data_IF_501640743507
#
_entry.id   IF_501640743507
#
_cell.length_a   1.000
_cell.length_b   1.000
_cell.length_c   1.000
_cell.angle_alpha   90.00
_cell.angle_beta   90.00
_cell.angle_gamma   90.00
#
_symmetry.space_group_name_H-M   'P 1'
#
loop_
_entity.id
_entity.type
_entity.pdbx_description
1 polymer ?
#
# COMPACT_ATOMS: atom_id res chain seq x y z
N UNK A 1 -14.17 -4.54 -10.18
CA UNK A 1 -14.22 -3.33 -10.28
C UNK A 1 -15.65 -3.03 -10.59
N UNK A 2 -16.01 -1.68 -10.16
CA UNK A 2 -16.98 -1.49 -10.27
C UNK A 2 -17.26 -0.57 -11.34
N UNK A 3 -15.48 -0.39 -12.01
CA UNK A 3 -15.37 0.62 -13.33
C UNK A 3 -14.94 -0.75 -14.40
N UNK A 4 -15.34 -1.06 -14.89
CA UNK A 4 -15.44 -1.73 -16.75
C UNK A 4 -14.33 -1.06 -17.52
N UNK A 5 -13.71 -1.53 -18.50
CA UNK A 5 -12.93 -1.22 -19.38
C UNK A 5 -14.16 -0.92 -20.78
N UNK A 6 -13.36 0.25 -20.71
CA UNK A 6 -12.37 1.24 -20.77
C UNK A 6 -12.45 1.92 -19.56
N UNK A 7 -13.95 2.59 -19.04
CA UNK A 7 -13.99 3.36 -17.82
C UNK A 7 -12.65 3.20 -17.35
N UNK A 8 -12.24 2.34 -16.48
CA UNK A 8 -11.42 2.45 -15.14
C UNK A 8 -10.14 2.95 -15.88
N UNK A 9 -9.46 3.14 -17.32
CA UNK A 9 -8.72 3.73 -17.45
C UNK A 9 -8.50 5.31 -17.45
N UNK A 10 -9.88 5.71 -17.89
CA UNK A 10 -10.23 7.36 -17.58
C UNK A 10 -10.25 7.27 -16.15
N UNK A 11 -10.92 6.99 -15.42
CA UNK A 11 -10.39 6.83 -13.85
C UNK A 11 -9.11 7.17 -13.39
N UNK A 12 -7.98 6.15 -13.64
CA UNK A 12 -6.91 6.69 -13.39
C UNK A 12 -6.55 7.77 -13.77
N UNK A 13 -6.48 8.46 -15.60
CA UNK A 13 -6.34 9.44 -16.31
C UNK A 13 -6.82 10.83 -15.44
N UNK A 14 -8.21 11.19 -14.42
CA UNK A 14 -8.95 11.60 -14.21
C UNK A 14 -8.21 11.80 -12.66
N UNK A 15 -7.67 10.72 -11.81
CA UNK A 15 -7.13 10.94 -10.69
C UNK A 15 -5.70 11.23 -10.76
N UNK A 16 -5.51 10.67 -11.89
CA UNK A 16 -3.75 11.27 -11.87
C UNK A 16 -3.34 12.83 -12.57
N UNK A 17 -4.20 13.16 -12.96
CA UNK A 17 -4.52 14.70 -13.97
C UNK A 17 -4.40 15.85 -12.62
N UNK A 18 -3.47 16.42 -13.19
CA UNK A 18 -2.89 17.31 -11.84
C UNK A 18 -2.48 17.07 -10.47
N UNK A 19 -2.62 15.81 -10.43
CA UNK A 19 -1.97 15.28 -8.78
C UNK A 19 -0.49 15.28 -8.34
N UNK A 20 0.26 15.03 -9.62
CA UNK A 20 1.67 15.52 -9.57
C UNK A 20 2.37 13.33 -9.43
N UNK A 21 1.04 12.62 -8.90
CA UNK A 21 1.34 11.26 -8.67
C UNK A 21 0.88 10.69 -9.55
N UNK A 22 1.67 10.43 -10.64
CA UNK A 22 1.11 9.78 -12.15
C UNK A 22 0.82 8.24 -11.66
N UNK A 23 1.09 7.59 -10.87
CA UNK A 23 0.41 6.10 -10.96
C UNK A 23 -0.78 6.09 -9.93
N UNK A 24 -1.58 6.81 -9.82
CA UNK A 24 -2.62 6.90 -8.54
C UNK A 24 -3.76 5.78 -9.48
N UNK A 25 -4.43 5.23 -8.19
CA UNK A 25 -5.17 4.51 -8.97
C UNK A 25 -6.42 3.91 -7.67
N UNK A 26 -5.96 4.43 -6.42
CA UNK A 26 -7.01 4.36 -5.66
C UNK A 26 -8.01 4.15 -5.35
N UNK A 27 -8.50 5.35 -6.16
CA UNK A 27 -10.30 4.96 -6.78
C UNK A 27 -11.03 4.71 -6.99
N UNK A 28 -10.35 3.32 -7.69
CA UNK A 28 -10.82 1.96 -8.29
C UNK A 28 -11.16 1.09 -7.17
N UNK A 29 -10.38 0.91 -6.17
CA UNK A 29 -10.59 0.09 -5.07
C UNK A 29 -12.18 0.75 -4.06
N UNK A 30 -11.47 2.33 -3.64
CA UNK A 30 -12.55 2.87 -2.94
C UNK A 30 -13.85 2.67 -3.14
N UNK A 31 -13.99 3.06 -5.06
CA UNK A 31 -15.69 3.20 -5.30
C UNK A 31 -16.03 1.49 -5.51
N UNK A 32 -15.13 0.61 -5.36
CA UNK A 32 -15.71 -1.07 -5.87
C UNK A 32 -15.78 -1.08 -4.88
N UNK A 33 -15.47 -1.09 -3.13
CA UNK A 33 -15.50 -1.29 -1.72
C UNK A 33 -16.49 -0.71 -1.47
N UNK A 34 -16.53 0.54 -1.85
CA UNK A 34 -17.81 1.49 -1.15
C UNK A 34 -19.34 1.11 -2.00
N UNK A 35 -19.40 0.40 -3.19
CA UNK A 35 -20.39 -0.57 -4.36
C UNK A 35 -21.06 -1.94 -3.47
N UNK A 36 -20.03 -2.47 -2.81
CA UNK A 36 -20.11 -3.65 -2.50
C UNK A 36 -19.11 -4.15 -1.51
N UNK A 37 -19.52 -4.54 -0.02
CA UNK A 37 -18.07 -5.03 0.56
C UNK A 37 -17.96 -6.52 0.39
N UNK A 38 -16.67 -7.03 0.41
CA UNK A 38 -16.22 -8.16 -0.18
C UNK A 38 -16.77 -9.56 1.06
N UNK A 39 -16.67 -10.40 0.28
CA UNK A 39 -17.41 -11.86 0.98
C UNK A 39 -16.80 -12.22 1.69
N UNK A 40 -16.64 -13.13 2.29
CA UNK A 40 -15.96 -14.21 2.97
C UNK A 40 -14.99 -15.40 2.35
N UNK A 41 -15.46 -15.71 0.89
CA UNK A 41 -14.97 -16.35 0.04
C UNK A 41 -13.85 -15.67 -0.61
N UNK A 42 -14.25 -14.51 -0.69
CA UNK A 42 -13.18 -13.34 -1.40
C UNK A 42 -12.28 -12.65 -0.93
N UNK A 43 -12.10 -13.18 0.71
CA UNK A 43 -11.39 -12.53 1.83
C UNK A 43 -10.06 -13.76 2.15
N UNK A 44 -8.23 -13.26 1.55
CA UNK A 44 -7.30 -13.86 2.08
C UNK A 44 -7.63 -14.37 3.55
N UNK A 45 -7.52 -15.86 3.58
CA UNK A 45 -7.86 -15.98 5.19
C UNK A 45 -6.46 -16.68 5.25
N UNK A 46 -5.54 -15.21 5.63
CA UNK A 46 -4.20 -15.22 6.58
C UNK A 46 -4.06 -15.56 7.57
N UNK A 47 -5.39 -16.15 8.70
CA UNK A 47 -5.19 -16.83 9.49
C UNK A 47 -4.51 -18.02 9.41
N UNK A 48 -4.59 -18.67 8.49
CA UNK A 48 -4.04 -20.04 7.88
C UNK A 48 -2.31 -19.46 7.44
N UNK A 49 -1.92 -18.69 7.20
CA UNK A 49 -0.12 -18.59 6.99
C UNK A 49 0.47 -19.11 8.53
N UNK A 50 1.16 -19.91 8.58
CA UNK A 50 2.11 -20.45 9.35
C UNK A 50 3.48 -20.01 9.51
N UNK A 51 4.27 -19.71 10.40
CA UNK A 51 5.70 -19.24 10.47
C UNK A 51 5.36 -17.86 11.31
N UNK A 52 6.35 -16.93 10.71
CA UNK A 52 6.88 -15.41 10.29
C UNK A 52 6.09 -14.45 9.93
N UNK A 53 5.04 -13.85 9.77
CA UNK A 53 4.47 -12.60 8.91
C UNK A 53 5.23 -11.31 9.11
N UNK A 54 5.42 -10.67 8.18
CA UNK A 54 5.43 -9.13 8.10
C UNK A 54 4.85 -8.51 7.48
N UNK A 55 3.55 -7.66 7.93
CA UNK A 55 2.75 -6.74 7.01
C UNK A 55 3.45 -5.91 6.44
N UNK A 56 3.83 -5.59 5.43
CA UNK A 56 4.62 -3.94 5.45
C UNK A 56 3.55 -3.27 4.24
N UNK A 57 3.06 -1.24 4.60
CA UNK A 57 2.60 -1.03 3.75
C UNK A 57 2.67 0.63 4.14
N UNK A 58 2.04 1.52 3.42
CA UNK A 58 1.96 3.10 4.00
C UNK A 58 0.68 3.24 4.02
N UNK A 59 0.22 4.62 4.27
CA UNK A 59 -1.06 5.28 4.60
C UNK A 59 -1.22 5.82 3.13
N UNK A 60 -0.21 6.38 2.72
CA UNK A 60 -0.44 7.33 1.29
C UNK A 60 0.53 6.31 0.03
N UNK A 61 0.07 4.77 0.03
CA UNK A 61 0.21 4.02 -1.10
C UNK A 61 -0.69 4.38 -2.04
N UNK A 62 -0.44 4.75 -3.19
CA UNK A 62 -1.42 5.38 -4.46
C UNK A 62 -1.94 4.63 -5.27
N UNK A 63 -1.10 3.21 -5.01
CA UNK A 63 -1.89 2.40 -5.91
C UNK A 63 -3.48 1.49 -5.10
N UNK A 64 -3.12 1.27 -4.06
CA UNK A 64 -4.13 0.69 -3.45
C UNK A 64 -4.73 0.91 -1.42
N UNK A 65 -5.48 1.08 -1.19
CA UNK A 65 -5.72 0.96 0.44
C UNK A 65 -4.31 0.45 1.15
N UNK A 66 -3.07 0.12 0.91
CA UNK A 66 -2.54 -0.49 1.82
C UNK A 66 -2.43 -0.99 3.31
N UNK A 67 -2.53 0.51 3.74
CA UNK A 67 -2.75 0.66 5.77
C UNK A 67 -3.77 0.28 5.78
N UNK A 68 -4.61 0.72 4.94
CA UNK A 68 -6.34 0.00 5.53
C UNK A 68 -6.51 -1.70 5.37
N UNK A 69 -6.07 -2.50 4.28
CA UNK A 69 -5.91 -3.68 4.34
C UNK A 69 -5.10 -4.17 5.26
N UNK A 70 -3.80 -4.04 5.65
CA UNK A 70 -3.18 -3.90 6.54
C UNK A 70 -3.77 -4.41 8.10
N UNK A 71 -4.48 -3.19 8.55
CA UNK A 71 -5.38 -3.02 9.87
C UNK A 71 -6.65 -4.08 9.68
N UNK A 72 -7.29 -4.24 8.58
CA UNK A 72 -8.05 -5.49 8.31
C UNK A 72 -7.38 -6.57 8.59
N UNK A 73 -6.27 -6.95 7.85
CA UNK A 73 -5.50 -8.18 8.05
C UNK A 73 -5.29 -8.36 9.79
N UNK A 74 -4.82 -7.62 10.25
CA UNK A 74 -4.41 -7.21 11.73
C UNK A 74 -5.48 -7.65 13.18
N UNK A 75 -6.52 -7.21 12.19
CA UNK A 75 -8.16 -7.47 13.26
C UNK A 75 -8.52 -8.98 12.77
N UNK A 76 -8.12 -9.63 11.65
CA UNK A 76 -8.68 -11.11 11.29
C UNK A 76 -7.72 -12.00 12.05
N UNK A 77 -6.63 -11.50 11.97
CA UNK A 77 -5.64 -12.49 13.16
C UNK A 77 -5.96 -12.53 14.65
N UNK A 78 -6.31 -11.05 15.05
CA UNK A 78 -6.70 -11.09 16.40
C UNK A 78 -8.40 -11.68 16.59
N UNK A 79 -9.16 -11.84 15.86
CA UNK A 79 -10.37 -12.33 16.45
C UNK A 79 -10.34 -14.13 16.20
N UNK A 80 -9.47 -14.46 15.10
CA UNK A 80 -9.42 -16.18 14.63
C UNK A 80 -8.63 -16.57 15.29
N UNK A 81 -8.06 -17.99 15.52
CA UNK A 81 -7.19 -18.77 16.15
C UNK A 81 -6.11 -18.90 14.58
N UNK A 82 -5.60 -18.55 15.01
CA UNK A 82 -3.73 -18.81 14.66
C UNK A 82 -2.56 -19.47 15.34
N UNK A 83 -1.58 -19.78 14.35
CA UNK A 83 -0.02 -19.54 15.00
C UNK A 83 0.82 -19.40 14.50
N UNK A 84 0.33 -18.51 13.49
CA UNK A 84 1.04 -17.01 12.78
C UNK A 84 1.71 -16.16 13.90
N UNK A 85 3.25 -16.20 14.12
CA UNK A 85 3.66 -14.91 14.42
C UNK A 85 4.18 -13.62 13.48
N UNK A 86 3.02 -12.57 13.79
CA UNK A 86 2.53 -11.43 12.60
C UNK A 86 3.47 -10.22 13.62
N UNK A 87 3.97 -9.60 12.41
CA UNK A 87 4.11 -7.79 12.70
C UNK A 87 3.75 -6.93 11.74
N UNK A 88 2.20 -6.67 11.78
CA UNK A 88 1.87 -5.54 11.24
C UNK A 88 2.59 -4.19 11.18
N UNK A 89 3.18 -3.48 10.18
CA UNK A 89 4.40 -2.23 10.13
C UNK A 89 3.23 -1.60 8.63
N UNK A 90 2.36 -0.34 9.38
CA UNK A 90 1.94 0.37 8.03
C UNK A 90 2.96 2.09 9.10
N UNK A 91 3.40 2.43 7.65
CA UNK A 91 4.17 3.61 7.71
C UNK A 91 3.34 4.97 7.28
N UNK A 92 3.48 6.03 7.99
CA UNK A 92 2.50 7.02 8.10
C UNK A 92 2.75 7.96 6.28
N UNK A 93 4.15 7.34 6.32
CA UNK A 93 4.62 8.22 4.71
C UNK A 93 5.40 6.46 4.08
N UNK A 94 4.79 6.58 2.62
CA UNK A 94 5.65 5.80 1.97
C UNK A 94 4.74 5.58 0.33
N UNK A 95 5.52 5.22 -0.61
CA UNK A 95 5.02 5.08 -2.02
C UNK A 95 4.76 3.28 -2.08
N UNK A 96 4.27 2.85 -3.20
CA UNK A 96 3.79 1.50 -3.44
C UNK A 96 5.00 0.92 -3.37
N UNK A 97 5.97 1.41 -4.14
CA UNK A 97 7.67 0.94 -4.07
C UNK A 97 8.26 1.12 -3.43
N UNK A 98 8.54 0.06 -2.51
CA UNK A 98 9.72 -0.23 -1.61
C UNK A 98 11.22 -0.59 -2.45
N UNK A 99 12.12 0.58 -2.42
CA UNK A 99 12.87 0.11 -2.99
C UNK A 99 13.97 -0.21 -1.89
N UNK A 100 15.49 -1.19 -2.07
CA UNK A 100 16.16 -1.27 -1.65
C UNK A 100 17.13 -0.25 -1.63
N UNK A 101 17.41 0.43 -0.63
CA UNK A 101 18.67 1.48 0.16
C UNK A 101 19.84 0.82 -0.91
N UNK A 102 20.46 -0.08 -1.23
CA UNK A 102 21.40 -0.54 -1.79
C UNK A 102 21.05 0.04 -3.27
N UNK A 103 19.93 -0.41 -3.89
CA UNK A 103 19.24 0.20 -5.08
C UNK A 103 19.66 1.69 -5.22
N UNK A 104 19.37 2.05 -4.31
CA UNK A 104 18.98 3.83 -4.00
C UNK A 104 20.59 4.53 -4.51
N UNK A 105 21.24 3.83 -3.39
CA UNK A 105 23.01 4.39 -3.34
C UNK A 105 23.51 3.43 -4.81
N UNK A 106 23.04 2.82 -6.12
CA UNK A 106 24.09 2.44 -6.80
C UNK A 106 23.38 3.75 -7.61
N UNK A 107 22.04 4.13 -8.06
CA UNK A 107 21.46 5.17 -8.75
C UNK A 107 22.14 6.62 -8.35
N UNK A 108 22.30 6.80 -6.64
CA UNK A 108 23.11 8.07 -6.37
C UNK A 108 24.24 7.67 -5.79
N UNK A 109 25.44 7.97 -5.97
CA UNK A 109 26.47 7.10 -5.26
C UNK A 109 27.14 8.22 -3.89
N UNK A 110 26.71 9.18 -5.14
CA UNK A 110 27.26 10.80 -4.27
C UNK A 110 26.23 11.47 -3.41
N UNK A 111 26.36 11.89 -2.52
CA UNK A 111 24.95 13.01 -1.83
C UNK A 111 23.67 12.28 -1.67
N UNK A 112 23.22 10.81 -1.67
CA UNK A 112 22.45 10.31 -1.66
C UNK A 112 21.42 10.39 0.02
N UNK A 113 21.98 10.67 0.54
CA UNK A 113 21.60 11.15 2.32
C UNK A 113 21.15 12.56 2.03
N UNK A 114 21.60 13.88 1.79
CA UNK A 114 21.57 14.72 1.74
C UNK A 114 20.17 15.20 0.57
N UNK A 115 19.91 14.24 -0.56
CA UNK A 115 19.40 14.63 -1.60
C UNK A 115 17.82 13.74 -0.65
N UNK A 116 17.42 12.93 -0.23
CA UNK A 116 17.00 12.39 0.44
C UNK A 116 16.04 13.36 1.50
N UNK A 117 16.79 14.20 2.00
CA UNK A 117 16.53 14.77 3.30
C UNK A 117 15.82 16.01 2.55
N UNK A 118 16.12 16.56 1.79
CA UNK A 118 15.66 17.36 0.84
C UNK A 118 14.31 17.37 0.06
N UNK A 119 14.06 16.10 -0.41
CA UNK A 119 12.79 15.45 -1.21
C UNK A 119 11.98 14.83 -0.04
N UNK A 120 12.28 14.40 0.78
CA UNK A 120 11.27 13.69 1.63
C UNK A 120 11.52 14.37 3.35
N UNK A 121 10.48 15.53 3.47
CA UNK A 121 10.24 16.41 4.80
C UNK A 121 10.27 15.50 5.73
N UNK A 122 9.70 13.99 5.54
CA UNK A 122 9.57 13.05 6.50
C UNK A 122 11.00 12.33 6.90
N UNK A 123 11.99 12.21 5.94
CA UNK A 123 13.49 11.65 6.33
C UNK A 123 13.93 12.33 6.80
N UNK A 124 13.63 14.04 7.54
CA UNK A 124 14.20 14.70 8.32
C UNK A 124 14.74 14.27 9.62
N UNK A 125 13.63 13.46 10.09
CA UNK A 125 13.75 12.50 11.32
C UNK A 125 13.98 11.24 11.78
#
# INVERSE_FOLDING_TARGET
>A
FVYEHPVYWQKIEEETKGSGDIERSTCLFIDSEKAREHTEEEMIKVENIKGKLFLVGAEDDSFWEAGKYIRRMDQRLKERPHTCEYVPLVYEHGTHFVLPESMLRMALPVGLKFVLRFIFRAAKE
#
